data_IF_801802533205
#
_entry.id   IF_801802533205
#
_cell.length_a   1.000
_cell.length_b   1.000
_cell.length_c   1.000
_cell.angle_alpha   90.00
_cell.angle_beta   90.00
_cell.angle_gamma   90.00
#
_symmetry.space_group_name_H-M   'P 1'
#
loop_
_entity.id
_entity.type
_entity.pdbx_description
1 polymer ?
#
# COMPACT_ATOMS: atom_id res chain seq x y z
N UNK A 1 27.01 29.96 53.08
CA UNK A 1 25.97 30.98 53.23
C UNK A 1 25.63 30.78 51.73
N UNK A 2 24.27 29.45 51.58
CA UNK A 2 23.17 29.54 51.99
C UNK A 2 22.62 30.37 51.10
N UNK A 3 21.68 30.07 50.69
CA UNK A 3 19.34 29.88 50.43
C UNK A 3 19.84 31.13 49.08
N UNK A 4 19.30 30.37 47.96
CA UNK A 4 18.34 31.09 47.43
C UNK A 4 18.57 30.32 45.88
N UNK A 5 16.77 29.78 45.69
CA UNK A 5 16.47 29.58 44.01
C UNK A 5 16.10 28.12 44.10
N UNK A 6 15.36 27.54 45.21
CA UNK A 6 14.35 26.54 45.50
C UNK A 6 13.42 27.25 45.07
N UNK A 7 11.89 26.75 44.37
CA UNK A 7 10.92 26.62 44.58
C UNK A 7 10.59 27.80 42.93
N UNK A 8 10.38 27.07 41.94
CA UNK A 8 8.61 27.09 41.29
C UNK A 8 8.47 26.60 40.17
N UNK A 9 8.39 24.88 40.14
CA UNK A 9 7.76 24.44 39.10
C UNK A 9 6.34 24.02 39.91
N UNK A 10 5.37 25.04 39.70
CA UNK A 10 4.14 24.76 40.11
C UNK A 10 3.47 23.23 39.59
N UNK A 11 2.47 22.52 40.54
CA UNK A 11 2.10 21.31 40.57
C UNK A 11 1.14 21.41 39.76
N UNK A 12 1.40 21.20 38.17
CA UNK A 12 0.10 20.65 37.24
C UNK A 12 -0.10 19.64 37.45
N UNK A 13 -0.92 18.69 38.06
CA UNK A 13 -1.28 17.79 38.38
C UNK A 13 -1.87 17.20 36.85
N UNK A 14 -1.01 16.46 36.28
CA UNK A 14 -1.13 15.33 35.20
C UNK A 14 -2.56 14.54 35.78
N UNK A 15 -3.86 15.26 35.37
CA UNK A 15 -5.22 14.29 35.06
C UNK A 15 -4.42 13.21 34.75
N UNK A 16 -4.45 11.90 35.24
CA UNK A 16 -4.31 10.67 34.67
C UNK A 16 -5.62 10.02 33.49
N UNK A 17 -5.19 10.67 32.61
CA UNK A 17 -5.80 10.23 31.47
C UNK A 17 -5.05 9.05 31.13
N UNK A 18 -6.59 7.59 31.68
CA UNK A 18 -5.92 6.55 31.20
C UNK A 18 -5.96 6.31 29.82
N UNK A 19 -4.35 6.75 29.32
CA UNK A 19 -4.14 6.24 27.92
C UNK A 19 -4.75 4.29 27.86
N UNK A 20 -5.48 4.30 26.76
CA UNK A 20 -5.90 2.99 26.58
C UNK A 20 -4.57 2.19 26.04
N UNK A 21 -3.98 1.61 26.77
CA UNK A 21 -2.75 0.68 26.34
C UNK A 21 -1.50 1.07 26.07
N UNK A 22 -0.57 0.93 26.51
CA UNK A 22 1.02 0.50 25.68
C UNK A 22 0.61 -0.43 25.98
N UNK A 23 0.99 -1.18 24.34
CA UNK A 23 0.94 -2.10 24.05
C UNK A 23 0.75 -3.69 24.70
N UNK A 24 -0.63 -3.74 25.16
CA UNK A 24 -1.17 -5.01 25.87
C UNK A 24 -1.91 -5.51 24.73
N UNK A 25 -1.45 -7.33 24.59
CA UNK A 25 -1.84 -8.34 23.99
C UNK A 25 -2.90 -8.13 23.51
N UNK A 26 -3.53 -8.40 22.72
CA UNK A 26 -5.20 -8.28 22.41
C UNK A 26 -5.66 -8.80 23.40
N UNK A 27 -6.46 -8.44 24.15
CA UNK A 27 -7.61 -9.50 25.13
C UNK A 27 -9.22 -10.16 24.55
N UNK A 28 -9.16 -10.75 23.73
CA UNK A 28 -10.53 -10.74 23.90
C UNK A 28 -12.30 -10.87 24.26
N UNK A 29 -12.59 -10.22 24.42
CA UNK A 29 -13.44 -9.97 24.92
C UNK A 29 -14.55 -11.30 24.83
N UNK A 30 -14.93 -11.99 25.95
CA UNK A 30 -15.69 -13.51 25.62
C UNK A 30 -16.92 -13.20 25.15
N UNK A 31 -17.57 -14.61 24.10
CA UNK A 31 -18.51 -15.10 23.59
C UNK A 31 -19.62 -14.62 24.63
N UNK A 32 -20.84 -13.78 23.96
CA UNK A 32 -22.21 -13.24 25.00
C UNK A 32 -23.04 -14.83 25.66
N UNK A 33 -23.32 -14.85 26.87
CA UNK A 33 -23.40 -15.96 27.24
C UNK A 33 -24.76 -16.42 27.10
N UNK A 34 -25.28 -15.43 26.47
CA UNK A 34 -26.96 -15.92 26.00
C UNK A 34 -26.97 -16.46 24.95
N UNK A 35 -26.15 -15.88 23.90
CA UNK A 35 -25.69 -16.94 22.65
C UNK A 35 -24.56 -17.89 22.65
N UNK A 36 -23.99 -18.01 23.46
CA UNK A 36 -23.37 -18.97 24.22
C UNK A 36 -24.29 -20.47 24.79
N UNK A 37 -25.44 -20.24 25.34
CA UNK A 37 -26.31 -21.58 26.11
C UNK A 37 -27.21 -21.46 24.72
N UNK A 38 -27.60 -21.16 23.94
CA UNK A 38 -28.57 -21.51 22.71
C UNK A 38 -27.41 -21.87 21.37
N UNK A 39 -26.14 -21.19 21.22
CA UNK A 39 -25.09 -22.06 20.39
C UNK A 39 -24.68 -23.86 20.91
N UNK A 40 -24.37 -23.88 22.40
CA UNK A 40 -24.65 -25.11 22.83
C UNK A 40 -25.51 -25.72 22.75
N UNK A 41 -26.47 -25.53 22.25
CA UNK A 41 -28.04 -26.31 22.42
C UNK A 41 -28.38 -26.56 21.07
N UNK A 42 -28.00 -25.64 19.82
CA UNK A 42 -28.10 -25.98 18.84
C UNK A 42 -27.08 -26.91 18.47
N UNK A 43 -25.73 -27.45 18.43
CA UNK A 43 -24.72 -27.77 18.81
C UNK A 43 -24.09 -29.22 19.27
N UNK A 44 -25.63 -29.49 20.34
CA UNK A 44 -26.41 -30.59 20.51
C UNK A 44 -24.90 -31.12 21.95
N UNK A 45 -24.77 -30.22 22.62
CA UNK A 45 -23.87 -29.48 23.88
C UNK A 45 -21.89 -29.50 23.65
N UNK A 46 -21.74 -29.80 22.23
CA UNK A 46 -20.87 -28.92 22.19
C UNK A 46 -20.13 -27.68 22.67
N UNK A 47 -18.93 -27.44 22.72
CA UNK A 47 -18.44 -26.01 23.06
C UNK A 47 -18.86 -25.07 22.24
N UNK A 48 -19.14 -23.61 22.23
CA UNK A 48 -19.58 -22.92 21.27
C UNK A 48 -18.12 -22.45 21.26
N UNK A 49 -17.32 -22.54 22.13
CA UNK A 49 -15.85 -21.80 21.99
C UNK A 49 -14.47 -22.63 21.00
N UNK A 50 -15.39 -23.77 20.42
CA UNK A 50 -14.49 -24.49 19.39
C UNK A 50 -15.12 -23.85 17.89
N UNK A 51 -16.00 -22.77 17.73
CA UNK A 51 -16.22 -21.98 16.84
C UNK A 51 -15.69 -20.53 16.78
N UNK A 52 -14.47 -20.55 17.54
CA UNK A 52 -13.42 -19.29 17.36
C UNK A 52 -12.40 -19.66 16.51
N UNK A 53 -12.61 -18.44 15.22
CA UNK A 53 -10.91 -19.10 14.51
C UNK A 53 -9.49 -18.37 14.77
N UNK A 54 -9.26 -18.94 15.35
CA UNK A 54 -7.71 -18.55 15.19
C UNK A 54 -6.96 -17.61 14.38
N UNK A 55 -7.16 -16.69 13.26
CA UNK A 55 -6.27 -16.33 12.63
C UNK A 55 -4.44 -16.66 12.57
N UNK A 56 -4.10 -16.85 11.52
CA UNK A 56 -2.15 -17.07 11.59
C UNK A 56 -2.08 -15.75 12.28
N UNK A 57 -2.63 -14.71 12.22
CA UNK A 57 -1.94 -13.32 12.88
C UNK A 57 -2.20 -13.25 14.52
N UNK A 58 -2.54 -14.44 15.14
CA UNK A 58 -2.85 -14.46 16.56
C UNK A 58 -4.21 -13.82 17.19
N UNK A 59 -5.18 -13.37 15.91
CA UNK A 59 -6.41 -12.92 16.70
C UNK A 59 -7.66 -14.13 16.47
N UNK A 60 -8.21 -13.81 17.75
CA UNK A 60 -9.45 -14.76 18.13
C UNK A 60 -11.05 -14.40 17.44
N UNK A 61 -11.03 -14.73 15.86
CA UNK A 61 -12.73 -14.26 15.51
C UNK A 61 -13.32 -14.81 16.40
N UNK A 62 -14.44 -13.85 16.84
CA UNK A 62 -15.61 -14.87 17.31
C UNK A 62 -16.33 -15.16 16.57
N UNK A 63 -17.32 -16.21 16.72
CA UNK A 63 -18.46 -16.40 15.54
C UNK A 63 -19.67 -15.24 15.70
N UNK A 64 -19.71 -14.71 17.02
CA UNK A 64 -21.02 -12.91 16.42
C UNK A 64 -19.97 -11.89 17.53
N UNK A 65 -20.63 -10.79 16.52
CA UNK A 65 -20.24 -9.58 17.80
C UNK A 65 -20.90 -8.75 17.49
N UNK A 66 -21.18 -8.24 18.66
CA UNK A 66 -22.57 -6.98 19.50
C UNK A 66 -21.54 -5.75 20.40
N UNK A 67 -22.48 -5.29 20.52
CA UNK A 67 -22.04 -3.88 20.79
C UNK A 67 -21.35 -3.33 21.88
N UNK A 68 -21.47 -5.04 22.41
CA UNK A 68 -20.23 -4.68 23.85
C UNK A 68 -19.03 -4.83 23.19
N UNK A 69 -18.88 -5.55 22.09
CA UNK A 69 -17.53 -5.54 21.40
C UNK A 69 -16.74 -4.54 20.74
N UNK A 70 -17.49 -3.45 21.36
CA UNK A 70 -17.21 -2.04 20.45
C UNK A 70 -17.03 -1.08 22.32
N UNK A 71 -16.89 -1.30 23.05
CA UNK A 71 -17.23 -0.78 23.95
C UNK A 71 -15.72 -0.05 24.47
N UNK A 72 -14.89 -0.41 23.51
CA UNK A 72 -13.01 0.31 23.39
C UNK A 72 -13.49 1.27 22.67
N UNK A 73 -14.85 1.12 21.88
CA UNK A 73 -15.02 2.74 21.14
C UNK A 73 -15.60 3.80 21.91
N UNK A 74 -15.89 3.83 22.97
CA UNK A 74 -16.80 4.46 23.06
C UNK A 74 -16.40 6.03 23.79
N UNK A 75 -14.39 6.01 23.90
CA UNK A 75 -13.77 7.13 24.22
C UNK A 75 -13.23 7.62 22.70
N UNK A 76 -13.53 7.21 21.61
CA UNK A 76 -12.94 7.66 20.48
C UNK A 76 -13.94 8.60 20.03
N UNK A 77 -13.24 9.20 19.56
CA UNK A 77 -13.82 10.60 18.78
C UNK A 77 -14.42 10.29 17.79
N UNK A 78 -15.64 11.04 16.96
CA UNK A 78 -16.20 10.47 15.66
C UNK A 78 -15.10 10.71 14.29
N UNK A 79 -14.24 9.88 13.72
CA UNK A 79 -13.59 10.43 12.64
C UNK A 79 -13.87 10.65 11.58
N UNK A 80 -13.70 11.72 10.53
CA UNK A 80 -13.60 11.74 9.14
C UNK A 80 -12.81 11.14 8.97
N UNK A 81 -13.17 11.17 7.19
CA UNK A 81 -12.10 10.53 6.28
C UNK A 81 -11.60 11.98 5.94
N UNK A 82 -9.89 12.04 5.34
CA UNK A 82 -9.12 12.97 4.98
C UNK A 82 -8.52 13.62 6.48
N UNK A 83 -8.66 13.03 7.47
CA UNK A 83 -8.24 13.82 8.88
C UNK A 83 -7.46 12.82 9.56
N UNK A 84 -6.62 12.82 10.24
CA UNK A 84 -5.87 11.88 10.77
C UNK A 84 -6.67 11.67 11.93
N UNK A 85 -6.52 10.31 12.45
CA UNK A 85 -5.77 9.34 12.37
C UNK A 85 -5.60 8.46 10.70
N UNK A 86 -7.00 8.94 9.66
CA UNK A 86 -7.21 8.38 8.65
C UNK A 86 -7.52 6.84 8.73
N UNK A 87 -8.28 6.20 9.54
CA UNK A 87 -8.71 5.37 9.62
C UNK A 87 -10.08 5.20 8.55
N UNK A 88 -10.76 6.35 8.47
CA UNK A 88 -11.73 6.17 7.48
C UNK A 88 -11.79 6.49 5.82
N UNK A 89 -9.94 6.59 5.40
CA UNK A 89 -9.34 7.21 4.74
C UNK A 89 -8.55 8.40 4.14
N UNK A 90 -7.83 8.55 3.72
CA UNK A 90 -6.46 9.33 2.95
C UNK A 90 -7.24 10.95 2.48
N UNK A 91 -8.46 10.33 2.02
CA UNK A 91 -9.37 11.82 1.58
C UNK A 91 -10.61 11.58 1.66
N UNK A 92 -11.25 13.10 2.61
CA UNK A 92 -12.59 13.65 2.55
C UNK A 92 -13.37 13.15 1.24
N UNK A 93 -13.53 12.79 0.48
CA UNK A 93 -14.76 12.17 -0.81
C UNK A 93 -14.43 11.10 -1.01
N UNK A 94 -13.09 10.34 -0.28
CA UNK A 94 -12.96 8.93 -1.00
C UNK A 94 -13.66 9.12 -2.55
N UNK A 95 -14.13 7.39 -2.85
CA UNK A 95 -14.34 6.86 -4.28
C UNK A 95 -15.65 7.51 -4.49
N UNK A 96 -16.28 8.88 -3.75
CA UNK A 96 -17.86 9.54 -3.90
C UNK A 96 -17.40 10.28 -4.98
N UNK A 97 -16.54 10.75 -5.20
CA UNK A 97 -15.99 11.95 -6.53
C UNK A 97 -15.01 11.06 -7.53
N UNK A 98 -13.81 10.62 -7.08
CA UNK A 98 -13.18 9.55 -8.03
C UNK A 98 -12.77 8.83 -6.94
N UNK A 99 -13.10 7.28 -8.06
CA UNK A 99 -12.95 5.84 -8.19
C UNK A 99 -11.19 5.72 -7.69
N UNK A 100 -10.66 4.41 -7.35
CA UNK A 100 -9.73 3.90 -7.26
C UNK A 100 -8.88 4.07 -8.94
N UNK A 101 -8.00 4.08 -9.34
CA UNK A 101 -6.82 3.79 -10.45
C UNK A 101 -7.24 2.39 -10.51
N UNK A 102 -7.78 1.84 -11.62
CA UNK A 102 -7.27 0.78 -12.17
C UNK A 102 -5.70 0.87 -12.81
N UNK A 103 -4.76 0.13 -12.43
CA UNK A 103 -3.66 -0.15 -12.95
C UNK A 103 -3.32 -1.48 -12.87
N UNK A 104 -3.34 -1.76 -14.13
CA UNK A 104 -2.64 -3.80 -14.10
C UNK A 104 -1.25 -3.44 -14.51
N UNK A 105 -0.80 -4.69 -13.77
CA UNK A 105 0.61 -4.94 -13.20
C UNK A 105 0.67 -5.68 -15.23
N UNK A 106 2.08 -5.06 -15.80
CA UNK A 106 1.96 -5.76 -16.78
C UNK A 106 3.03 -5.21 -17.33
N UNK A 107 3.85 -6.81 -18.10
CA UNK A 107 5.26 -6.52 -18.73
C UNK A 107 4.92 -8.14 -19.51
N UNK A 108 5.30 -7.91 -21.00
CA UNK A 108 5.80 -8.53 -21.48
C UNK A 108 7.25 -9.61 -21.86
N UNK A 109 7.70 -10.19 -22.40
CA UNK A 109 9.01 -10.43 -22.66
C UNK A 109 9.95 -8.84 -23.73
N UNK A 110 9.36 -8.52 -24.16
CA UNK A 110 9.89 -7.27 -25.05
C UNK A 110 9.15 -6.15 -25.11
N UNK A 111 10.47 -4.86 -25.34
CA UNK A 111 9.73 -3.63 -25.07
C UNK A 111 8.37 -3.70 -26.38
N UNK A 112 8.48 -4.04 -27.50
CA UNK A 112 7.42 -3.84 -28.33
C UNK A 112 6.17 -4.48 -28.08
N UNK A 113 6.73 -5.65 -27.29
CA UNK A 113 5.15 -6.34 -26.99
C UNK A 113 4.58 -5.31 -25.89
N UNK A 114 5.33 -5.18 -24.83
CA UNK A 114 4.56 -4.48 -23.69
C UNK A 114 4.46 -2.93 -24.18
N UNK A 115 4.98 -2.01 -24.97
CA UNK A 115 4.42 -1.03 -25.57
C UNK A 115 2.76 -1.30 -26.40
N UNK A 116 2.67 -2.13 -27.19
CA UNK A 116 1.52 -2.38 -27.67
C UNK A 116 0.45 -3.00 -26.86
N UNK A 117 0.54 -3.63 -25.83
CA UNK A 117 -0.49 -3.36 -24.74
C UNK A 117 -0.90 -2.67 -24.10
N UNK A 118 0.80 -1.59 -23.62
CA UNK A 118 -0.08 -0.57 -22.91
C UNK A 118 -0.90 0.34 -23.73
N UNK A 119 -0.41 0.17 -25.08
CA UNK A 119 -1.37 0.73 -26.46
C UNK A 119 -3.04 0.59 -26.38
N UNK A 120 -2.89 -0.99 -26.52
CA UNK A 120 -4.11 -1.45 -25.98
C UNK A 120 -5.40 -1.05 -25.26
N UNK A 121 -4.44 -1.21 -23.77
CA UNK A 121 -5.26 -0.83 -22.44
C UNK A 121 -5.48 0.51 -22.36
N UNK A 122 -4.97 1.45 -22.93
CA UNK A 122 -5.29 2.80 -22.60
C UNK A 122 -6.56 3.16 -23.29
N UNK A 123 -6.56 2.33 -24.38
CA UNK A 123 -7.52 2.42 -25.62
C UNK A 123 -8.87 1.87 -24.76
N UNK A 124 -8.85 1.19 -24.13
CA UNK A 124 -9.73 0.30 -23.00
C UNK A 124 -9.89 0.84 -21.81
N UNK A 125 -9.43 2.14 -21.69
CA UNK A 125 -9.47 2.92 -20.43
C UNK A 125 -8.66 2.67 -19.37
N UNK A 126 -7.09 2.04 -19.56
CA UNK A 126 -6.88 2.18 -18.77
C UNK A 126 -6.07 3.28 -17.76
N UNK A 127 -6.00 3.94 -17.23
CA UNK A 127 -5.70 5.43 -16.79
C UNK A 127 -4.18 5.22 -16.02
N UNK A 128 -3.39 4.43 -15.83
CA UNK A 128 -2.11 4.52 -14.96
C UNK A 128 -1.48 3.17 -15.57
N UNK A 129 -0.08 3.13 -16.01
CA UNK A 129 0.49 2.10 -16.43
C UNK A 129 1.38 0.97 -15.15
N UNK A 130 1.47 0.10 -15.52
CA UNK A 130 2.65 -0.51 -14.15
C UNK A 130 3.59 -1.14 -15.59
N UNK A 131 4.92 -0.86 -15.18
CA UNK A 131 5.81 -1.75 -15.72
C UNK A 131 6.67 -3.04 -14.77
N UNK A 132 6.51 -4.30 -15.38
CA UNK A 132 7.88 -5.35 -14.53
C UNK A 132 8.80 -5.70 -15.62
N UNK A 133 9.81 -5.47 -15.02
CA UNK A 133 11.45 -5.75 -15.20
C UNK A 133 11.77 -7.33 -15.49
N UNK A 134 12.55 -7.74 -15.86
CA UNK A 134 13.41 -8.69 -15.88
C UNK A 134 14.29 -9.08 -14.98
N UNK A 135 14.65 -10.18 -14.66
CA UNK A 135 15.27 -10.31 -13.59
C UNK A 135 17.11 -9.83 -13.64
N UNK A 136 17.32 -9.68 -14.96
CA UNK A 136 18.71 -9.17 -15.20
C UNK A 136 18.39 -7.39 -14.90
N UNK A 137 17.40 -7.14 -15.39
CA UNK A 137 17.36 -5.66 -15.31
C UNK A 137 17.24 -5.45 -13.68
N UNK A 138 16.51 -6.13 -13.14
CA UNK A 138 16.50 -6.01 -11.57
C UNK A 138 17.97 -6.03 -10.84
N UNK A 139 18.26 -6.41 -11.13
CA UNK A 139 19.33 -6.98 -10.06
C UNK A 139 21.01 -5.73 -11.14
N UNK A 140 20.58 -5.05 -12.06
CA UNK A 140 21.45 -4.42 -12.72
C UNK A 140 22.24 -4.58 -13.47
N UNK A 141 22.03 -6.05 -14.37
CA UNK A 141 22.86 -6.36 -15.34
C UNK A 141 22.27 -6.52 -17.08
N UNK A 142 23.72 -5.73 -17.83
CA UNK A 142 22.94 -6.02 -18.85
C UNK A 142 22.74 -6.92 -19.59
N UNK A 143 21.82 -7.68 -20.70
CA UNK A 143 21.27 -8.62 -21.17
C UNK A 143 22.23 -9.42 -21.31
N UNK A 144 23.46 -9.10 -22.08
CA UNK A 144 24.74 -9.79 -22.60
C UNK A 144 25.65 -10.71 -21.59
N UNK A 145 25.12 -10.13 -20.55
CA UNK A 145 25.97 -10.52 -18.74
C UNK A 145 25.78 -12.32 -19.07
N UNK A 146 27.06 -12.70 -18.93
CA UNK A 146 27.35 -14.60 -19.21
C UNK A 146 26.48 -15.30 -17.65
N UNK A 147 25.86 -14.36 -16.27
CA UNK A 147 25.30 -14.87 -15.56
C UNK A 147 23.55 -14.64 -15.39
N UNK A 148 23.69 -13.91 -16.73
CA UNK A 148 21.70 -13.95 -16.50
C UNK A 148 21.10 -13.97 -17.94
N UNK A 149 21.40 -14.46 -18.64
CA UNK A 149 21.27 -15.60 -20.10
C UNK A 149 19.93 -16.02 -20.06
N UNK A 150 19.82 -16.96 -18.87
CA UNK A 150 18.20 -17.83 -19.06
C UNK A 150 17.39 -16.68 -18.15
N UNK A 151 17.49 -15.41 -17.70
CA UNK A 151 16.71 -14.55 -17.43
C UNK A 151 16.40 -13.38 -17.76
N UNK A 152 16.80 -12.82 -19.38
CA UNK A 152 16.59 -11.89 -19.65
C UNK A 152 14.74 -12.26 -20.68
N UNK A 153 13.75 -10.76 -20.27
CA UNK A 153 12.71 -10.94 -20.79
C UNK A 153 11.51 -12.10 -20.20
N UNK A 154 12.73 -12.65 -18.67
CA UNK A 154 11.29 -14.25 -18.73
C UNK A 154 9.96 -13.52 -17.82
N UNK A 155 10.51 -12.64 -16.96
CA UNK A 155 9.58 -12.45 -15.49
C UNK A 155 9.22 -10.70 -16.32
N UNK A 156 9.46 -9.90 -17.33
CA UNK A 156 9.32 -8.68 -17.19
C UNK A 156 9.77 -8.55 -18.66
N UNK A 157 10.04 -7.26 -19.18
CA UNK A 157 10.40 -6.37 -19.72
C UNK A 157 12.16 -6.56 -19.57
N UNK A 158 13.04 -6.42 -20.18
CA UNK A 158 14.60 -6.11 -20.44
C UNK A 158 14.67 -4.79 -21.05
N UNK A 159 15.77 -4.41 -19.99
CA UNK A 159 16.05 -2.67 -20.33
C UNK A 159 17.41 -2.45 -19.96
N UNK A 160 17.90 -2.32 -20.59
CA UNK A 160 20.21 -1.93 -20.85
C UNK A 160 19.81 -0.83 -20.80
N UNK A 161 19.78 -0.04 -21.41
CA UNK A 161 19.38 1.15 -21.71
C UNK A 161 18.63 1.91 -22.26
N UNK A 162 18.60 3.82 -22.10
CA UNK A 162 17.89 4.27 -22.58
C UNK A 162 16.60 4.35 -23.76
N UNK A 163 17.37 3.51 -24.81
CA UNK A 163 16.79 3.34 -26.22
C UNK A 163 15.91 2.07 -25.47
N UNK A 164 15.90 1.51 -24.95
CA UNK A 164 14.67 0.50 -24.54
C UNK A 164 13.35 1.01 -24.11
N UNK A 165 13.97 2.18 -23.14
CA UNK A 165 13.11 2.75 -22.06
C UNK A 165 11.97 3.47 -23.07
N UNK A 166 12.92 3.92 -24.00
CA UNK A 166 12.21 5.15 -25.24
C UNK A 166 11.49 4.07 -25.92
N UNK A 167 11.48 2.63 -26.39
CA UNK A 167 10.93 2.19 -27.22
C UNK A 167 9.65 1.84 -26.18
N UNK A 168 9.79 1.41 -25.08
CA UNK A 168 8.59 0.82 -24.11
C UNK A 168 7.41 2.14 -24.07
N UNK A 169 8.34 3.46 -24.02
CA UNK A 169 7.04 4.39 -24.13
C UNK A 169 6.75 4.96 -25.22
N UNK A 170 7.27 4.44 -26.54
CA UNK A 170 7.16 5.07 -27.56
C UNK A 170 5.70 5.23 -27.95
N UNK A 171 5.37 6.44 -28.22
CA UNK A 171 3.63 6.90 -28.56
C UNK A 171 2.89 6.81 -27.52
N UNK A 172 3.32 7.23 -25.96
CA UNK A 172 2.32 6.79 -24.89
C UNK A 172 2.70 8.63 -24.57
N UNK A 173 1.62 9.11 -23.89
CA UNK A 173 1.52 10.32 -23.51
C UNK A 173 1.89 10.80 -22.07
N UNK A 174 3.69 10.47 -21.30
CA UNK A 174 3.87 10.47 -20.13
C UNK A 174 3.52 11.62 -19.28
N UNK A 175 2.82 12.31 -19.92
CA UNK A 175 2.29 13.82 -19.19
C UNK A 175 1.04 13.65 -18.38
N UNK A 176 0.28 12.19 -19.56
CA UNK A 176 -1.01 12.32 -18.98
C UNK A 176 -1.19 11.20 -18.30
N UNK A 177 -0.20 10.20 -18.55
CA UNK A 177 -0.24 8.99 -17.45
C UNK A 177 0.46 8.69 -16.45
N UNK A 178 -0.15 8.49 -15.26
CA UNK A 178 1.01 7.88 -14.40
C UNK A 178 1.15 6.41 -14.64
N UNK A 179 2.67 6.34 -14.14
CA UNK A 179 3.69 5.33 -14.41
C UNK A 179 4.14 4.97 -13.16
N UNK A 180 3.79 3.58 -12.76
CA UNK A 180 4.58 2.53 -11.39
C UNK A 180 5.29 1.80 -12.27
N UNK A 181 6.69 1.68 -11.79
CA UNK A 181 7.87 0.86 -12.19
C UNK A 181 7.96 -0.01 -10.83
N UNK A 182 8.15 -0.90 -10.95
CA UNK A 182 8.35 -2.21 -9.99
C UNK A 182 9.78 -2.19 -10.03
N UNK A 183 10.83 -1.27 -9.65
CA UNK A 183 11.79 -1.30 -9.53
C UNK A 183 12.64 -1.07 -8.08
N UNK A 184 13.73 -1.91 -7.88
CA UNK A 184 13.84 -2.48 -6.61
C UNK A 184 15.53 -1.83 -6.23
N UNK A 185 16.33 -3.04 -7.04
CA UNK A 185 17.53 -2.85 -7.01
C UNK A 185 18.78 -1.68 -8.08
N UNK A 186 17.96 -2.03 -9.10
CA UNK A 186 18.50 -1.19 -10.49
C UNK A 186 17.50 -0.09 -10.25
N UNK A 187 17.39 0.70 -9.14
CA UNK A 187 16.29 1.74 -9.22
C UNK A 187 16.93 2.53 -9.98
N UNK A 188 18.30 3.16 -9.49
CA UNK A 188 19.09 4.71 -10.06
C UNK A 188 19.10 4.64 -11.66
N UNK A 189 19.50 3.77 -11.81
CA UNK A 189 19.83 3.84 -14.15
C UNK A 189 18.31 3.30 -14.55
N UNK A 190 17.47 2.58 -13.91
CA UNK A 190 15.63 2.63 -14.22
C UNK A 190 14.95 3.78 -14.27
N UNK A 191 15.43 4.81 -13.25
CA UNK A 191 14.59 5.87 -13.06
C UNK A 191 15.05 7.69 -13.75
N UNK A 192 16.35 7.04 -14.17
CA UNK A 192 16.84 7.73 -15.17
C UNK A 192 16.75 8.04 -16.17
N UNK A 193 16.94 6.83 -16.54
CA UNK A 193 16.58 6.40 -17.90
C UNK A 193 14.77 6.56 -18.09
N UNK A 194 13.84 6.71 -17.69
CA UNK A 194 12.60 6.53 -17.57
C UNK A 194 12.08 8.43 -17.57
N UNK A 195 13.23 9.15 -16.85
CA UNK A 195 13.17 10.45 -16.97
C UNK A 195 13.64 11.27 -18.12
N UNK A 196 14.94 10.63 -18.61
CA UNK A 196 15.50 10.98 -20.02
C UNK A 196 14.41 10.34 -21.68
N UNK A 197 13.62 9.58 -20.72
CA UNK A 197 12.82 8.87 -21.80
C UNK A 197 11.55 9.58 -22.32
N UNK A 198 10.78 10.27 -21.14
CA UNK A 198 10.25 11.63 -20.68
C UNK A 198 10.59 12.96 -20.85
N UNK A 199 12.13 13.35 -20.99
CA UNK A 199 12.40 14.41 -21.36
C UNK A 199 12.25 14.49 -22.87
N UNK A 200 12.84 13.43 -23.59
CA UNK A 200 13.09 13.51 -25.21
C UNK A 200 11.82 13.14 -25.76
N UNK A 201 10.62 12.66 -25.34
CA UNK A 201 9.51 12.68 -25.68
C UNK A 201 8.67 14.14 -25.47
N UNK A 202 9.28 15.13 -24.91
CA UNK A 202 9.07 16.34 -25.20
C UNK A 202 8.29 16.85 -23.72
N UNK A 203 8.23 16.07 -22.56
CA UNK A 203 7.45 16.03 -21.31
C UNK A 203 8.26 16.77 -20.59
N UNK A 204 8.03 18.32 -19.55
CA UNK A 204 9.19 18.57 -19.08
C UNK A 204 9.00 17.72 -17.73
N UNK A 205 9.93 17.67 -16.61
CA UNK A 205 10.38 17.08 -15.65
C UNK A 205 9.62 17.22 -14.49
N UNK A 206 9.22 18.12 -14.41
CA UNK A 206 7.67 18.65 -13.39
C UNK A 206 7.03 18.56 -13.85
N UNK A 207 6.31 17.91 -14.77
CA UNK A 207 4.98 17.37 -14.99
C UNK A 207 4.83 15.90 -15.42
N UNK A 208 6.03 14.96 -15.56
CA UNK A 208 5.90 13.80 -15.24
C UNK A 208 5.48 13.49 -13.75
N UNK A 209 4.80 12.62 -13.26
CA UNK A 209 3.00 12.68 -12.32
C UNK A 209 3.48 12.23 -11.48
N UNK A 210 5.14 11.83 -11.09
CA UNK A 210 5.90 11.39 -10.21
C UNK A 210 6.66 12.98 -8.76
N UNK A 211 6.84 13.80 -9.66
CA UNK A 211 7.00 15.12 -8.99
C UNK A 211 6.08 16.00 -8.32
N UNK A 212 4.75 15.51 -8.35
CA UNK A 212 3.76 16.02 -8.23
C UNK A 212 3.42 15.38 -6.39
N UNK A 213 3.64 15.18 -5.54
CA UNK A 213 3.93 14.82 -4.23
C UNK A 213 4.12 16.31 -3.64
N UNK A 214 3.33 17.56 -3.55
CA UNK A 214 3.63 18.51 -2.86
C UNK A 214 1.94 18.65 -2.60
#
# INVERSE_FOLDING_TARGET
MASHLLRQVSNRTFDAVRLCSNAAAYQPIPIDPAWYDMAKKAMKGKDPNSLIWNTPEGIAIKPLYLKEDRKCDDHRKSELPGKYPFTRGPYPTMYTQRPWTIRQYAGFSTVEESNAFYKENIKAGQQGLSVAFDLATHRGYDSDNPRVFGDVGMAGVAVDSVEDMKQLFDGIPLDKMSVSMTMNGAVIPVLAMYIVAAEESGVERKTTNWYHSK
#
